data_IF_914866552937
#
_entry.id   IF_914866552937
#
_cell.length_a   1.000
_cell.length_b   1.000
_cell.length_c   1.000
_cell.angle_alpha   90.00
_cell.angle_beta   90.00
_cell.angle_gamma   90.00
#
_symmetry.space_group_name_H-M   'P 1'
#
loop_
_entity.id
_entity.type
_entity.pdbx_description
1 polymer ?
#
# COMPACT_ATOMS: atom_id res chain seq x y z
N UNK A 1 -41.17 33.66 -19.69
CA UNK A 1 -41.41 33.07 -18.47
C UNK A 1 -40.36 31.73 -18.63
N UNK A 2 -41.00 30.77 -19.53
CA UNK A 2 -40.15 29.53 -19.55
C UNK A 2 -39.01 29.37 -20.03
N UNK A 3 -38.49 30.51 -21.27
CA UNK A 3 -36.93 30.94 -21.59
C UNK A 3 -36.41 31.06 -20.99
N UNK A 4 -36.62 32.01 -20.19
CA UNK A 4 -35.82 32.53 -19.01
C UNK A 4 -35.09 31.08 -17.90
N UNK A 5 -36.06 30.24 -17.46
CA UNK A 5 -36.07 29.04 -17.06
C UNK A 5 -34.58 28.47 -17.12
N UNK A 6 -34.49 28.09 -18.97
CA UNK A 6 -33.68 27.52 -19.31
C UNK A 6 -32.32 28.61 -19.47
N UNK A 7 -31.97 29.48 -19.67
CA UNK A 7 -31.05 30.76 -19.90
C UNK A 7 -30.49 30.35 -18.31
N UNK A 8 -31.01 30.62 -17.13
CA UNK A 8 -30.98 30.71 -15.56
C UNK A 8 -30.07 29.40 -15.37
N UNK A 9 -31.08 28.14 -15.85
CA UNK A 9 -30.23 26.66 -15.90
C UNK A 9 -28.87 26.55 -16.17
N UNK A 10 -28.93 26.77 -17.49
CA UNK A 10 -27.35 26.54 -18.36
C UNK A 10 -26.46 27.31 -16.81
N UNK A 11 -26.61 28.74 -17.04
CA UNK A 11 -25.55 29.35 -16.09
C UNK A 11 -25.43 28.69 -14.95
N UNK A 12 -26.55 28.56 -14.41
CA UNK A 12 -26.37 27.86 -12.85
C UNK A 12 -25.26 26.80 -12.92
N UNK A 13 -25.64 25.90 -13.82
CA UNK A 13 -24.71 24.40 -14.05
C UNK A 13 -22.95 25.33 -14.36
N UNK A 14 -23.33 25.84 -15.41
CA UNK A 14 -21.91 26.79 -15.69
C UNK A 14 -20.86 26.97 -14.39
N UNK A 15 -21.44 27.29 -13.56
CA UNK A 15 -20.74 28.14 -12.01
C UNK A 15 -20.93 26.73 -11.63
N UNK A 16 -21.85 25.87 -11.38
CA UNK A 16 -21.14 24.82 -10.04
C UNK A 16 -19.88 24.39 -10.87
N UNK A 17 -19.73 24.05 -12.14
CA UNK A 17 -18.63 23.37 -12.73
C UNK A 17 -17.09 24.32 -12.99
N UNK A 18 -17.20 25.39 -12.90
CA UNK A 18 -16.13 26.46 -12.65
C UNK A 18 -16.07 26.43 -11.39
N UNK A 19 -16.90 26.69 -10.05
CA UNK A 19 -16.42 26.52 -9.15
C UNK A 19 -15.67 24.93 -8.78
N UNK A 20 -16.49 23.88 -9.10
CA UNK A 20 -15.95 22.61 -8.82
C UNK A 20 -14.12 22.23 -9.06
N UNK A 21 -14.19 23.06 -10.87
CA UNK A 21 -12.70 23.05 -11.42
C UNK A 21 -11.84 24.22 -10.38
N UNK A 22 -12.36 25.40 -9.84
CA UNK A 22 -11.23 26.03 -9.03
C UNK A 22 -11.36 25.09 -8.09
N UNK A 23 -12.20 24.53 -6.97
CA UNK A 23 -12.06 23.48 -5.95
C UNK A 23 -11.03 22.47 -6.24
N UNK A 24 -11.08 21.92 -7.03
CA UNK A 24 -9.57 20.77 -7.70
C UNK A 24 -8.54 21.58 -7.97
N UNK A 25 -8.67 22.75 -8.51
CA UNK A 25 -7.35 23.37 -8.81
C UNK A 25 -6.29 23.99 -7.97
N UNK A 26 -7.32 25.12 -7.41
CA UNK A 26 -6.82 25.82 -6.21
C UNK A 26 -6.65 25.52 -4.88
N UNK A 27 -7.88 24.86 -4.17
CA UNK A 27 -7.91 24.71 -3.11
C UNK A 27 -7.25 23.17 -2.51
N UNK A 28 -7.56 22.25 -3.51
CA UNK A 28 -7.03 20.45 -3.38
C UNK A 28 -6.26 19.95 -4.45
N UNK A 29 -5.49 21.38 -4.97
CA UNK A 29 -3.95 21.34 -5.52
C UNK A 29 -2.82 20.08 -4.55
N UNK A 30 -3.19 19.17 -4.84
CA UNK A 30 -1.81 18.50 -4.14
C UNK A 30 -0.76 18.75 -5.02
N UNK A 31 0.38 19.33 -3.80
CA UNK A 31 1.64 19.49 -4.53
C UNK A 31 2.52 18.33 -5.04
N UNK A 32 1.96 17.56 -6.55
CA UNK A 32 2.34 16.40 -6.73
C UNK A 32 3.44 17.83 -8.03
N UNK A 33 4.49 17.64 -7.28
CA UNK A 33 5.80 18.34 -8.08
C UNK A 33 5.91 17.72 -9.39
N UNK A 34 5.69 18.60 -10.31
CA UNK A 34 6.07 18.80 -12.00
C UNK A 34 6.95 18.25 -12.32
N UNK A 35 8.16 18.01 -11.49
CA UNK A 35 9.57 16.92 -11.62
C UNK A 35 9.57 16.14 -11.76
N UNK A 36 8.71 15.38 -10.25
CA UNK A 36 8.36 14.21 -10.48
C UNK A 36 7.67 13.35 -11.56
N UNK A 37 8.27 12.39 -12.42
CA UNK A 37 7.73 11.78 -13.76
C UNK A 37 6.72 10.61 -12.89
N UNK A 38 5.43 11.40 -11.90
CA UNK A 38 4.77 10.79 -11.28
C UNK A 38 3.77 10.13 -11.57
N UNK A 39 3.85 8.81 -12.20
CA UNK A 39 3.40 7.59 -12.83
C UNK A 39 2.22 7.05 -11.79
N UNK A 40 0.66 7.75 -11.63
CA UNK A 40 -0.51 7.88 -10.40
C UNK A 40 -0.38 6.46 -10.35
N UNK A 41 0.10 6.22 -9.25
CA UNK A 41 -0.07 4.64 -8.53
C UNK A 41 -1.16 4.70 -7.84
N UNK A 42 -2.12 3.87 -8.14
CA UNK A 42 -3.07 3.43 -7.38
C UNK A 42 -2.80 2.34 -6.39
N UNK A 43 -2.85 2.57 -5.21
CA UNK A 43 -2.39 2.27 -3.79
C UNK A 43 -3.67 2.10 -2.83
N UNK A 44 -4.27 0.58 -2.87
CA UNK A 44 -5.45 0.01 -2.33
C UNK A 44 -5.02 -0.07 -1.09
N UNK A 45 -5.81 0.44 -0.02
CA UNK A 45 -5.93 0.52 1.40
C UNK A 45 -6.85 -0.41 1.66
N UNK A 46 -6.49 -1.75 2.07
CA UNK A 46 -7.61 -3.19 2.72
C UNK A 46 -7.89 -2.59 3.37
N UNK A 47 -8.80 -2.93 3.87
CA UNK A 47 -9.65 -2.64 5.54
C UNK A 47 -9.01 -4.09 6.27
N UNK A 48 -8.32 -3.89 7.04
CA UNK A 48 -8.43 -4.64 8.53
C UNK A 48 -9.84 -5.75 8.33
N UNK A 49 -9.35 -7.20 8.78
CA UNK A 49 -10.18 -7.98 9.48
C UNK A 49 -10.68 -7.47 10.84
N UNK A 50 -11.97 -7.76 10.93
CA UNK A 50 -13.00 -7.48 11.79
C UNK A 50 -12.40 -8.18 12.98
N UNK A 51 -12.74 -8.26 14.55
CA UNK A 51 -12.60 -9.13 15.80
C UNK A 51 -13.36 -10.13 15.66
N UNK A 52 -13.79 -11.20 16.05
CA UNK A 52 -14.90 -12.22 16.26
C UNK A 52 -14.97 -12.33 18.00
N UNK A 53 -15.95 -12.24 18.30
CA UNK A 53 -16.68 -12.57 19.73
C UNK A 53 -17.05 -13.49 19.89
N UNK A 54 -16.94 -14.40 21.17
CA UNK A 54 -18.28 -15.39 21.82
C UNK A 54 -19.30 -14.34 22.23
N UNK A 55 -20.45 -14.70 22.66
CA UNK A 55 -21.71 -14.00 23.34
C UNK A 55 -21.51 -13.92 24.48
N UNK A 56 -20.43 -14.16 25.52
CA UNK A 56 -20.09 -13.08 26.08
C UNK A 56 -19.42 -12.06 26.03
N UNK A 57 -18.91 -11.60 25.02
CA UNK A 57 -17.95 -10.96 24.59
C UNK A 57 -16.37 -10.97 24.79
N UNK A 58 -16.03 -12.52 24.79
CA UNK A 58 -14.75 -12.42 24.47
C UNK A 58 -14.39 -12.74 23.16
N UNK A 59 -12.89 -12.25 23.77
CA UNK A 59 -12.21 -12.03 21.73
C UNK A 59 -11.93 -13.91 21.00
N UNK A 60 -11.96 -14.02 20.55
CA UNK A 60 -11.79 -15.57 19.61
C UNK A 60 -11.04 -14.99 18.72
N UNK A 61 -10.90 -14.43 17.45
CA UNK A 61 -10.19 -14.14 16.52
C UNK A 61 -9.97 -12.99 16.41
N UNK A 62 -8.47 -12.59 16.15
CA UNK A 62 -8.17 -11.09 15.86
C UNK A 62 -6.83 -11.86 14.62
N UNK A 63 -7.02 -10.55 13.92
CA UNK A 63 -4.89 -10.45 12.91
C UNK A 63 -4.12 -10.29 14.31
N UNK A 64 -3.24 -11.09 14.15
CA UNK A 64 -1.42 -10.72 14.89
C UNK A 64 -1.03 -10.39 13.34
N UNK A 65 0.19 -9.72 13.84
CA UNK A 65 1.23 -9.39 12.52
C UNK A 65 2.05 -10.51 12.94
N UNK A 66 2.14 -10.78 11.06
CA UNK A 66 3.42 -12.04 10.95
C UNK A 66 4.60 -11.49 10.35
N UNK A 67 5.84 -11.71 11.01
CA UNK A 67 7.00 -11.47 10.29
C UNK A 67 7.81 -12.39 9.29
N UNK A 68 8.03 -11.90 8.54
CA UNK A 68 8.87 -12.93 7.53
C UNK A 68 10.15 -12.02 7.21
N UNK A 69 11.65 -12.73 7.57
CA UNK A 69 12.28 -12.94 7.26
C UNK A 69 12.96 -13.07 5.50
N UNK A 70 13.45 -12.01 4.93
CA UNK A 70 13.89 -11.70 3.77
C UNK A 70 15.39 -11.28 3.26
N UNK A 71 16.01 -12.18 2.73
CA UNK A 71 17.20 -12.09 2.32
C UNK A 71 17.50 -11.50 0.80
N UNK A 72 18.43 -10.27 0.45
CA UNK A 72 18.24 -10.62 -0.44
C UNK A 72 20.27 -10.84 -0.79
N UNK A 73 20.87 -11.84 -1.41
CA UNK A 73 22.13 -12.22 -1.32
C UNK A 73 23.50 -11.33 -1.71
N UNK A 74 23.02 -10.55 -2.20
CA UNK A 74 23.76 -9.17 -2.89
C UNK A 74 24.39 -8.62 -1.95
N UNK A 75 23.27 -7.86 -0.26
CA UNK A 75 23.15 -7.44 0.05
C UNK A 75 23.66 -7.80 1.71
N UNK A 76 23.93 -9.18 1.39
CA UNK A 76 24.55 -9.86 2.48
C UNK A 76 25.99 -10.16 3.06
N UNK A 77 26.40 -9.74 4.03
CA UNK A 77 27.85 -9.79 4.56
C UNK A 77 28.17 -10.88 5.02
N UNK A 78 29.42 -11.87 5.22
CA UNK A 78 30.06 -12.61 5.73
C UNK A 78 28.96 -12.86 7.18
N UNK A 79 27.96 -13.95 7.28
CA UNK A 79 27.28 -13.91 8.70
C UNK A 79 27.74 -16.03 9.24
N UNK A 80 27.63 -15.55 10.19
CA UNK A 80 28.04 -17.09 10.85
C UNK A 80 26.22 -17.83 11.01
N UNK A 81 26.66 -19.04 9.69
CA UNK A 81 25.36 -19.52 8.97
C UNK A 81 25.16 -20.63 10.27
N UNK A 82 25.66 -20.87 10.97
CA UNK A 82 25.18 -21.56 12.60
C UNK A 82 24.66 -21.32 13.44
N UNK A 83 24.96 -19.96 13.55
CA UNK A 83 24.02 -19.04 14.42
C UNK A 83 22.90 -18.49 13.93
N UNK A 84 22.88 -17.99 12.70
CA UNK A 84 21.31 -17.78 11.97
C UNK A 84 20.79 -18.65 12.06
N UNK A 85 21.18 -19.96 11.07
CA UNK A 85 20.44 -21.09 11.79
C UNK A 85 19.63 -21.59 12.73
N UNK A 86 20.30 -21.65 13.77
CA UNK A 86 20.04 -21.73 15.15
C UNK A 86 18.12 -20.49 15.81
N UNK A 87 19.06 -19.41 15.46
CA UNK A 87 17.93 -18.71 16.11
C UNK A 87 16.48 -18.34 15.18
N UNK A 88 16.94 -18.90 13.62
CA UNK A 88 15.27 -18.78 13.34
C UNK A 88 14.88 -20.13 13.43
N UNK A 89 15.32 -21.14 13.85
CA UNK A 89 15.30 -22.67 14.11
C UNK A 89 15.41 -23.22 12.34
N UNK A 90 15.90 -22.90 11.81
CA UNK A 90 15.80 -23.63 10.09
C UNK A 90 17.33 -24.46 10.26
N UNK A 91 16.69 -25.82 9.15
CA UNK A 91 18.08 -26.06 8.69
C UNK A 91 19.12 -25.77 8.19
N UNK A 92 20.74 -26.25 8.44
CA UNK A 92 21.46 -25.95 7.69
C UNK A 92 21.53 -25.95 6.10
N UNK A 93 21.30 -27.13 5.63
CA UNK A 93 20.85 -27.85 4.71
C UNK A 93 20.33 -27.03 3.51
N UNK A 94 19.05 -26.75 4.31
CA UNK A 94 17.82 -26.30 3.48
C UNK A 94 18.10 -24.56 3.48
N UNK A 95 18.96 -23.69 4.41
CA UNK A 95 19.04 -22.78 3.70
C UNK A 95 20.26 -22.50 3.32
N UNK A 96 21.22 -23.14 3.03
CA UNK A 96 22.10 -23.09 1.59
C UNK A 96 21.66 -23.50 0.40
N UNK A 97 20.73 -24.44 0.30
CA UNK A 97 20.37 -24.95 -0.95
C UNK A 97 18.86 -23.25 -1.17
N UNK A 98 18.51 -22.99 -0.38
CA UNK A 98 17.15 -21.62 -0.81
C UNK A 98 18.54 -20.60 -0.58
N UNK A 99 19.52 -20.09 -0.28
CA UNK A 99 20.54 -19.11 -0.50
C UNK A 99 21.26 -19.33 -1.68
N UNK A 100 21.85 -20.35 -2.12
CA UNK A 100 22.46 -20.71 -3.34
C UNK A 100 21.30 -20.49 -4.90
N UNK A 101 20.07 -21.25 -4.50
CA UNK A 101 19.15 -20.69 -5.47
C UNK A 101 18.77 -19.10 -5.30
N UNK A 102 18.82 -18.32 -4.86
CA UNK A 102 18.61 -17.12 -4.56
C UNK A 102 20.08 -16.07 -4.97
N UNK A 103 20.87 -16.56 -5.00
CA UNK A 103 22.40 -16.08 -5.33
C UNK A 103 21.95 -16.15 -7.35
N UNK A 104 21.45 -17.45 -7.62
CA UNK A 104 21.32 -17.26 -9.38
C UNK A 104 20.80 -16.17 -10.40
N UNK A 105 19.53 -15.52 -9.37
CA UNK A 105 18.72 -14.38 -9.99
C UNK A 105 18.84 -13.09 -9.49
N UNK A 106 19.70 -13.30 -8.06
CA UNK A 106 20.28 -11.93 -7.74
C UNK A 106 21.70 -11.98 -6.88
N UNK A 107 22.62 -12.31 -8.22
CA UNK A 107 24.23 -12.04 -7.82
C UNK A 107 24.88 -11.48 -6.67
#
# INVERSE_FOLDING_TARGET
MRQFLLFISIILVGVLFISRLFYLQVYSSNSDSLYDDNAIRKVWDYPKRGFVYDRNGELLVSNQPSYDVMVIPREVEPLDTLEFCNLLKIDKEKFITTYNKARRYSP
#
